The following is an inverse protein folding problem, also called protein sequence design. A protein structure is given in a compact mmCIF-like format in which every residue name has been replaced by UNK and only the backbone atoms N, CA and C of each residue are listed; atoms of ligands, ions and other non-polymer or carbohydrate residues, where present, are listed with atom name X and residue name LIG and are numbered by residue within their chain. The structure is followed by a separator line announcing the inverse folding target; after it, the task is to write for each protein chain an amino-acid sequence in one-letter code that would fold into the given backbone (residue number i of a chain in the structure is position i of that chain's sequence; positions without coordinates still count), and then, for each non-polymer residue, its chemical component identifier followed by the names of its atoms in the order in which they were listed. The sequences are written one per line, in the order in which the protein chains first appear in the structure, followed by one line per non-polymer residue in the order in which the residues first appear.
data_IF_311383238652
#
_entry.id   IF_311383238652
#
_cell.length_a   1.000
_cell.length_b   1.000
_cell.length_c   1.000
_cell.angle_alpha   90.00
_cell.angle_beta   90.00
_cell.angle_gamma   90.00
#
_symmetry.space_group_name_H-M   'P 1'
#
loop_
_entity.id
_entity.type
_entity.pdbx_description
1 polymer ?
#
# COMPACT_ATOMS: atom_id res chain seq x y z
N UNK A 1 -9.61 -9.09 -12.76
CA UNK A 1 -9.72 -7.96 -13.80
C UNK A 1 -8.65 -7.69 -14.36
N UNK A 2 -8.98 -7.24 -15.92
CA UNK A 2 -7.77 -7.31 -16.86
C UNK A 2 -7.56 -5.96 -16.93
N UNK A 3 -6.14 -5.58 -17.06
CA UNK A 3 -5.37 -3.76 -17.27
C UNK A 3 -6.09 -3.31 -18.58
N UNK A 4 -6.22 -1.59 -18.31
CA UNK A 4 -7.01 -1.47 -19.50
C UNK A 4 -6.26 -1.95 -21.05
N UNK A 5 -7.02 -1.59 -21.76
CA UNK A 5 -6.56 -1.82 -22.95
C UNK A 5 -6.03 -1.18 -24.06
N UNK A 6 -6.13 0.24 -23.76
CA UNK A 6 -5.56 1.56 -24.09
C UNK A 6 -4.14 1.47 -23.82
N UNK A 7 -2.88 1.90 -24.37
CA UNK A 7 -1.42 2.71 -24.09
C UNK A 7 -2.31 3.92 -23.15
N UNK A 8 -1.74 4.13 -21.98
CA UNK A 8 -1.98 5.28 -21.14
C UNK A 8 -1.46 6.44 -21.87
N UNK A 9 -1.73 7.83 -21.17
CA UNK A 9 -1.16 8.99 -22.24
C UNK A 9 0.37 8.91 -21.05
N UNK A 10 0.51 8.75 -19.69
CA UNK A 10 1.38 8.66 -18.89
C UNK A 10 1.22 7.35 -17.89
N UNK A 11 2.08 7.02 -17.35
CA UNK A 11 2.18 5.79 -16.46
C UNK A 11 3.25 6.69 -14.91
N UNK A 12 2.24 5.97 -13.81
CA UNK A 12 3.10 6.69 -12.56
C UNK A 12 3.24 5.05 -12.14
N UNK A 13 4.87 4.91 -11.96
CA UNK A 13 5.30 3.91 -11.05
C UNK A 13 5.83 4.67 -9.60
N UNK A 14 5.16 3.26 -8.79
CA UNK A 14 5.00 3.83 -7.07
C UNK A 14 6.22 2.38 -6.58
N UNK A 15 7.00 2.22 -6.50
CA UNK A 15 7.58 1.83 -5.47
C UNK A 15 7.65 1.66 -3.82
N UNK A 16 6.64 1.04 -3.12
CA UNK A 16 5.86 1.52 -1.89
C UNK A 16 6.37 1.08 -0.57
N UNK A 17 7.02 2.08 -0.38
CA UNK A 17 7.65 1.71 1.11
C UNK A 17 7.12 2.35 2.64
N UNK A 18 7.13 1.66 3.48
CA UNK A 18 6.34 1.90 4.81
C UNK A 18 5.99 3.53 5.48
N UNK A 19 7.19 4.65 4.86
CA UNK A 19 7.31 5.44 5.73
C UNK A 19 7.14 6.55 4.57
N UNK A 20 7.65 5.95 3.19
CA UNK A 20 7.71 6.79 2.05
C UNK A 20 7.76 5.81 0.76
N UNK A 21 6.91 6.24 -0.22
CA UNK A 21 6.94 5.77 -1.55
C UNK A 21 7.99 6.24 -2.22
N UNK A 22 8.38 5.45 -3.21
CA UNK A 22 9.09 6.29 -4.67
C UNK A 22 7.93 6.52 -5.33
N UNK A 23 7.95 7.80 -6.20
CA UNK A 23 7.04 7.96 -7.38
C UNK A 23 7.86 8.56 -8.56
N UNK A 24 7.38 7.81 -9.30
CA UNK A 24 8.11 8.27 -11.05
C UNK A 24 7.17 8.49 -11.94
N UNK A 25 6.77 9.49 -12.45
CA UNK A 25 5.28 9.78 -13.53
C UNK A 25 6.22 9.72 -14.34
N UNK A 26 6.10 9.23 -16.34
CA UNK A 26 6.30 9.33 -17.10
C UNK A 26 5.89 9.49 -18.36
N UNK A 27 6.13 10.23 -19.20
CA UNK A 27 4.75 10.23 -20.33
C UNK A 27 4.57 9.00 -21.34
N UNK A 28 3.88 9.05 -22.48
CA UNK A 28 4.17 7.72 -23.25
C UNK A 28 5.11 7.96 -24.22
N UNK A 29 6.07 8.35 -24.30
CA UNK A 29 7.27 8.62 -25.04
C UNK A 29 8.48 7.92 -24.04
N UNK A 30 7.80 7.78 -22.80
CA UNK A 30 8.86 7.10 -21.91
C UNK A 30 10.15 8.10 -21.41
N UNK A 31 9.52 9.82 -21.58
CA UNK A 31 10.61 10.60 -20.96
C UNK A 31 9.78 10.81 -19.32
N UNK A 32 10.96 11.34 -18.39
CA UNK A 32 10.28 11.39 -17.29
C UNK A 32 10.20 12.98 -16.68
N UNK A 33 8.58 12.62 -16.28
CA UNK A 33 8.22 14.33 -16.04
C UNK A 33 8.36 14.85 -14.45
N UNK A 34 8.58 13.79 -13.71
CA UNK A 34 8.85 13.52 -12.02
C UNK A 34 9.24 12.61 -11.78
N UNK A 35 10.21 12.81 -10.80
CA UNK A 35 10.83 11.81 -9.93
C UNK A 35 10.95 12.05 -8.33
N UNK A 36 9.81 11.80 -7.36
CA UNK A 36 9.97 11.97 -5.94
C UNK A 36 9.75 11.18 -5.28
N UNK A 37 10.33 11.23 -3.70
CA UNK A 37 9.61 10.75 -2.12
C UNK A 37 7.88 11.19 -2.37
N UNK A 38 7.44 10.38 -2.11
CA UNK A 38 6.30 10.44 -1.34
C UNK A 38 5.98 9.89 -0.05
N UNK A 39 5.51 10.68 0.77
CA UNK A 39 5.25 10.31 2.22
C UNK A 39 4.00 9.68 2.44
N UNK A 40 4.27 8.19 3.06
CA UNK A 40 2.95 7.73 2.85
C UNK A 40 1.92 8.44 4.04
N UNK A 41 1.38 9.04 3.63
CA UNK A 41 0.10 10.03 3.82
C UNK A 41 -0.80 10.06 3.25
N UNK A 42 -2.14 10.42 3.54
CA UNK A 42 -3.24 10.65 2.47
C UNK A 42 -3.09 11.83 1.99
N UNK A 43 -2.64 12.72 2.36
CA UNK A 43 -2.19 14.81 1.73
C UNK A 43 -1.60 14.20 0.79
N UNK A 44 -0.24 13.78 1.26
CA UNK A 44 0.77 13.75 0.02
C UNK A 44 0.63 12.82 -1.00
N UNK A 45 -0.37 11.80 -0.65
CA UNK A 45 -0.95 10.71 -1.68
C UNK A 45 -2.21 12.26 -2.88
N UNK A 46 -3.12 12.26 -1.62
CA UNK A 46 -3.70 13.09 -3.01
C UNK A 46 -3.51 13.96 -3.87
N UNK A 47 -2.24 14.85 -2.94
CA UNK A 47 -1.36 15.87 -4.29
C UNK A 47 -1.21 15.48 -5.42
N UNK A 48 -0.15 14.18 -4.81
CA UNK A 48 0.90 13.37 -6.32
C UNK A 48 -0.36 13.34 -7.18
N UNK A 49 -1.60 12.65 -6.67
CA UNK A 49 -2.54 12.51 -7.79
C UNK A 49 -3.36 13.20 -8.14
N UNK A 50 -3.72 14.09 -7.36
CA UNK A 50 -4.04 15.51 -8.15
C UNK A 50 -3.42 16.07 -9.58
N UNK A 51 -1.95 15.92 -9.08
CA UNK A 51 -0.88 16.60 -10.17
C UNK A 51 -0.59 15.65 -11.58
N UNK A 52 -1.18 13.89 -11.26
CA UNK A 52 -0.47 13.23 -12.38
C UNK A 52 -2.23 14.01 -13.70
N UNK A 53 -1.73 13.53 -15.27
CA UNK A 53 -2.20 14.08 -16.00
C UNK A 53 -3.21 12.68 -16.04
N UNK A 54 -4.52 13.50 -16.87
CA UNK A 54 -6.08 12.75 -17.46
C UNK A 54 -5.14 11.66 -18.28
N UNK A 55 -5.73 10.24 -17.79
CA UNK A 55 -5.50 9.30 -18.67
C UNK A 55 -3.62 8.75 -17.79
N UNK A 56 -3.41 8.89 -16.97
CA UNK A 56 -2.03 8.27 -15.80
C UNK A 56 -2.71 6.81 -15.19
N UNK A 57 -1.96 5.72 -15.85
CA UNK A 57 -1.79 4.48 -15.13
C UNK A 57 -0.95 4.58 -14.22
N UNK A 58 -1.49 4.16 -12.53
CA UNK A 58 -0.84 4.34 -11.58
C UNK A 58 -0.67 2.54 -11.36
N UNK A 59 0.80 2.54 -11.23
CA UNK A 59 1.65 1.15 -11.15
C UNK A 59 2.46 0.76 -9.78
N UNK A 60 1.90 -0.11 -8.81
CA UNK A 60 2.26 -0.29 -7.61
C UNK A 60 3.01 -1.37 -7.64
N UNK A 61 4.56 -1.68 -7.02
CA UNK A 61 4.62 -2.99 -6.60
C UNK A 61 4.44 -3.68 -5.78
N UNK A 62 3.53 -3.35 -4.62
CA UNK A 62 2.68 -3.86 -4.29
C UNK A 62 1.51 -2.79 -3.21
N UNK A 63 0.07 -4.16 -4.14
CA UNK A 63 -1.21 -3.41 -3.53
C UNK A 63 -1.97 -3.76 -2.15
N UNK A 64 -0.94 -4.88 -1.44
CA UNK A 64 -1.79 -4.96 0.03
C UNK A 64 -0.69 -4.53 0.75
N UNK A 65 -1.23 -4.41 2.14
CA UNK A 65 -0.51 -4.15 3.27
C UNK A 65 0.05 -2.82 3.12
N UNK A 66 1.49 -2.32 2.96
CA UNK A 66 1.69 -0.49 2.88
C UNK A 66 1.38 0.19 1.17
N UNK A 67 1.53 -0.66 0.54
CA UNK A 67 0.34 -0.25 -0.69
C UNK A 67 -0.80 0.04 -0.83
N UNK A 68 -1.88 -0.28 0.37
CA UNK A 68 -3.22 -0.79 0.24
C UNK A 68 -3.45 1.24 0.20
N UNK A 69 -2.93 2.49 0.97
CA UNK A 69 -3.60 3.22 0.96
C UNK A 69 -3.01 4.00 -0.39
N UNK A 70 -1.81 3.69 -1.02
CA UNK A 70 -1.60 4.60 -2.79
C UNK A 70 -3.01 3.95 -3.51
N UNK A 71 -3.13 2.44 -3.66
CA UNK A 71 -4.36 2.31 -4.21
C UNK A 71 -5.78 2.90 -4.18
N UNK A 72 -5.89 3.06 -2.74
CA UNK A 72 -7.25 3.64 -2.45
C UNK A 72 -7.34 5.02 -2.69
N UNK A 73 -6.09 5.80 -2.64
CA UNK A 73 -6.45 7.06 -2.71
C UNK A 73 -5.89 7.59 -4.35
N UNK A 74 -5.52 6.36 -5.12
CA UNK A 74 -5.41 6.66 -6.78
C UNK A 74 -6.44 6.53 -7.29
N UNK A 75 -7.60 5.08 -6.67
CA UNK A 75 -8.61 4.90 -6.89
C UNK A 75 -10.09 6.01 -6.40
N UNK A 76 -9.58 6.67 -5.63
CA UNK A 76 -10.25 7.98 -5.38
C UNK A 76 -10.40 9.51 -6.16
N UNK A 77 -8.99 9.51 -6.73
CA UNK A 77 -8.93 10.50 -7.36
C UNK A 77 -8.93 10.36 -8.72
N UNK A 78 -9.83 8.91 -8.85
CA UNK A 78 -10.26 8.40 -10.71
C UNK A 78 -9.47 8.07 -11.81
N UNK A 79 -8.33 7.34 -10.44
CA UNK A 79 -7.38 7.06 -11.78
C UNK A 79 -7.15 5.56 -11.96
N UNK A 80 -6.69 4.70 -13.12
CA UNK A 80 -6.78 3.86 -12.92
C UNK A 80 -5.22 3.00 -12.35
N UNK A 81 -5.37 1.95 -11.69
CA UNK A 81 -4.73 1.40 -10.81
C UNK A 81 -4.04 -0.31 -11.46
N UNK A 82 -2.73 -0.53 -11.47
CA UNK A 82 -2.22 -2.34 -11.52
C UNK A 82 -1.23 -2.34 -10.91
N UNK A 83 -0.96 -3.29 -10.72
CA UNK A 83 0.03 -3.79 -9.81
C UNK A 83 0.99 -4.92 -10.96
N UNK A 84 2.56 -4.28 -10.96
CA UNK A 84 3.80 -5.09 -11.53
C UNK A 84 4.22 -6.36 -10.57
N UNK A 85 3.64 -7.66 -10.89
CA UNK A 85 4.70 -8.93 -10.30
C UNK A 85 5.64 -8.81 -10.05
N UNK A 86 6.22 -8.95 -8.73
CA UNK A 86 7.65 -8.91 -8.45
C UNK A 86 8.73 -9.54 -9.27
N UNK A 87 8.48 -10.80 -10.28
CA UNK A 87 8.88 -11.75 -10.78
C UNK A 87 8.91 -10.69 -12.25
N UNK A 88 7.95 -9.75 -12.84
CA UNK A 88 8.39 -9.45 -14.03
C UNK A 88 9.13 -8.09 -13.31
N UNK A 89 9.00 -7.61 -12.16
CA UNK A 89 9.83 -6.30 -11.96
C UNK A 89 11.46 -7.21 -11.70
N UNK A 90 11.67 -7.83 -11.50
CA UNK A 90 12.92 -7.98 -10.99
C UNK A 90 13.39 -8.28 -12.72
N UNK A 91 12.82 -9.14 -13.33
CA UNK A 91 13.17 -9.55 -14.80
C UNK A 91 13.64 -7.90 -15.81
N UNK A 92 12.86 -7.38 -15.10
CA UNK A 92 13.01 -5.64 -15.98
C UNK A 92 14.18 -4.94 -15.51
N UNK A 93 14.05 -5.34 -13.88
CA UNK A 93 15.77 -4.20 -13.13
C UNK A 93 16.70 -5.09 -13.73
N UNK A 94 16.74 -6.23 -13.85
CA UNK A 94 18.01 -7.53 -14.39
C UNK A 94 18.52 -6.39 -15.67
N UNK A 95 17.44 -6.05 -16.74
CA UNK A 95 17.60 -5.07 -18.01
C UNK A 95 18.90 -4.09 -18.01
N UNK A 96 18.74 -3.70 -16.57
CA UNK A 96 19.37 -2.13 -16.15
C UNK A 96 20.51 -2.56 -15.26
N UNK A 97 21.17 -3.55 -16.19
CA UNK A 97 22.24 -3.85 -14.59
C UNK A 97 23.40 -3.59 -14.66
N UNK A 98 24.33 -3.32 -12.89
CA UNK A 98 25.63 -2.77 -13.00
C UNK A 98 25.29 -1.69 -11.83
N UNK A 99 24.25 -1.27 -11.20
CA UNK A 99 23.95 0.27 -10.28
C UNK A 99 23.06 -0.54 -9.05
N UNK A 100 23.93 0.61 -8.33
CA UNK A 100 22.71 0.11 -7.27
C UNK A 100 21.59 0.17 -6.80
N UNK A 101 20.93 -1.02 -6.20
CA UNK A 101 19.31 -1.34 -6.16
C UNK A 101 18.49 0.43 -5.44
N UNK A 102 17.92 1.19 -5.88
CA UNK A 102 17.40 2.68 -5.24
C UNK A 102 16.16 2.64 -5.59
N UNK A 103 15.35 2.68 -4.15
CA UNK A 103 13.24 3.30 -4.65
C UNK A 103 13.27 4.04 -5.72
N UNK A 104 14.28 4.83 -6.13
CA UNK A 104 14.02 5.93 -7.44
C UNK A 104 14.00 4.97 -8.30
N UNK A 105 15.31 4.28 -9.00
CA UNK A 105 15.34 3.76 -9.78
C UNK A 105 14.44 2.26 -10.02
N UNK A 106 13.74 1.52 -9.05
CA UNK A 106 12.46 0.79 -8.79
C UNK A 106 11.05 1.72 -9.03
N UNK A 107 10.93 2.73 -8.59
CA UNK A 107 9.85 3.25 -9.38
C UNK A 107 9.33 3.99 -10.37
N UNK A 108 11.12 3.92 -11.27
CA UNK A 108 11.04 4.36 -12.80
C UNK A 108 11.05 2.90 -13.38
N UNK A 109 11.46 1.90 -13.19
CA UNK A 109 11.40 0.75 -14.06
C UNK A 109 9.80 0.33 -13.95
N UNK A 110 9.47 -0.11 -12.89
CA UNK A 110 7.77 0.31 -12.58
C UNK A 110 7.21 0.74 -13.65
N UNK A 111 7.14 1.77 -13.81
CA UNK A 111 6.70 2.77 -14.91
C UNK A 111 7.06 2.76 -16.29
N UNK A 112 8.16 2.45 -16.59
CA UNK A 112 9.17 1.92 -17.65
C UNK A 112 8.13 0.70 -18.44
N UNK A 113 8.40 -0.78 -17.38
CA UNK A 113 7.76 -1.94 -17.42
C UNK A 113 6.57 -1.93 -18.33
N UNK A 114 5.61 -1.11 -17.19
CA UNK A 114 4.31 -1.26 -17.14
C UNK A 114 3.89 -0.21 -18.92
N UNK A 115 4.83 0.83 -19.10
CA UNK A 115 4.39 1.23 -20.30
C UNK A 115 5.11 0.23 -21.52
N UNK A 116 6.37 -0.14 -21.79
CA UNK A 116 6.41 -1.29 -22.71
C UNK A 116 5.92 -2.53 -22.66
N UNK A 117 5.89 -3.08 -21.52
CA UNK A 117 5.18 -4.36 -21.73
C UNK A 117 4.07 -4.42 -20.76
N UNK A 118 2.42 -3.84 -21.06
CA UNK A 118 1.36 -3.63 -20.43
C UNK A 118 1.11 -4.96 -20.30
N UNK A 119 1.20 -6.43 -20.65
CA UNK A 119 0.47 -7.59 -20.75
C UNK A 119 1.35 -8.53 -19.36
N UNK A 120 2.66 -7.77 -18.61
CA UNK A 120 2.75 -8.08 -17.85
C UNK A 120 2.20 -7.58 -16.26
N UNK A 121 1.01 -6.86 -16.39
CA UNK A 121 0.62 -6.23 -15.32
C UNK A 121 -0.52 -6.77 -15.02
N UNK A 122 -0.83 -6.61 -13.99
CA UNK A 122 -1.79 -7.81 -13.18
C UNK A 122 -3.44 -6.46 -12.01
N UNK A 123 -4.33 -6.77 -12.89
CA UNK A 123 -5.35 -6.00 -12.09
C UNK A 123 -5.71 -5.77 -10.58
N UNK A 124 -5.73 -4.70 -10.32
CA UNK A 124 -6.24 -4.41 -8.39
C UNK A 124 -7.42 -4.92 -8.36
N UNK A 125 -7.77 -5.82 -7.31
CA UNK A 125 -8.94 -5.89 -7.03
C UNK A 125 -9.87 -4.93 -6.52
N UNK A 126 -11.14 -4.77 -6.90
CA UNK A 126 -11.79 -2.96 -6.27
C UNK A 126 -12.63 -3.09 -5.00
N UNK A 127 -13.11 -4.05 -4.76
CA UNK A 127 -14.39 -4.27 -3.94
C UNK A 127 -14.70 -5.00 -2.76
N UNK A 128 -13.95 -6.00 -2.64
CA UNK A 128 -13.48 -7.36 -2.34
C UNK A 128 -13.08 -6.54 -0.61
N UNK A 129 -11.64 -5.85 -1.39
CA UNK A 129 -10.84 -5.07 0.03
C UNK A 129 -11.41 -4.52 0.99
N UNK A 130 -12.06 -3.47 0.76
CA UNK A 130 -12.92 -2.94 1.19
C UNK A 130 -13.40 -3.84 2.98
N UNK A 131 -13.97 -4.95 2.52
CA UNK A 131 -14.87 -5.86 3.35
C UNK A 131 -13.93 -6.41 3.92
N UNK A 132 -12.85 -7.54 3.29
CA UNK A 132 -11.92 -8.09 4.21
C UNK A 132 -11.14 -6.93 4.97
N UNK A 133 -10.65 -5.96 5.10
CA UNK A 133 -10.10 -5.29 5.99
C UNK A 133 -10.68 -5.16 7.04
N UNK A 134 -12.26 -4.53 6.82
CA UNK A 134 -13.50 -4.55 7.77
C UNK A 134 -13.10 -5.86 8.73
N UNK A 135 -13.36 -7.03 7.69
CA UNK A 135 -12.91 -8.05 8.43
C UNK A 135 -11.73 -8.42 9.87
N UNK A 136 -10.63 -8.17 8.93
CA UNK A 136 -9.13 -8.06 9.62
C UNK A 136 -9.76 -7.22 10.91
N UNK A 137 -10.05 -6.29 10.51
CA UNK A 137 -10.10 -5.18 11.85
C UNK A 137 -10.95 -5.82 13.26
N UNK A 138 -12.29 -6.11 12.65
CA UNK A 138 -13.06 -6.78 13.58
C UNK A 138 -12.40 -7.86 14.65
N UNK A 139 -11.80 -9.02 13.61
CA UNK A 139 -10.64 -9.98 14.41
C UNK A 139 -10.32 -9.25 15.17
N UNK A 140 -9.16 -8.32 14.83
CA UNK A 140 -8.15 -8.45 15.64
C UNK A 140 -8.50 -7.38 16.81
N UNK A 141 -9.99 -6.52 16.61
CA UNK A 141 -11.04 -5.91 17.92
C UNK A 141 -11.09 -7.23 18.85
N UNK A 142 -11.82 -7.91 18.37
CA UNK A 142 -12.18 -9.26 18.96
C UNK A 142 -11.59 -9.83 19.94
N UNK A 143 -10.01 -10.30 19.38
CA UNK A 143 -8.66 -10.41 19.68
C UNK A 143 -8.32 -9.86 21.21
N UNK A 144 -8.16 -8.16 20.89
CA UNK A 144 -7.48 -7.87 21.84
C UNK A 144 -8.50 -7.54 22.85
N UNK A 145 -10.08 -7.89 22.92
CA UNK A 145 -11.58 -7.68 23.56
C UNK A 145 -10.76 -8.92 24.65
N UNK A 146 -10.79 -9.82 23.77
CA UNK A 146 -9.78 -11.57 24.76
C UNK A 146 -9.08 -11.64 25.54
N UNK A 147 -7.75 -10.49 25.10
CA UNK A 147 -6.59 -10.16 25.82
C UNK A 147 -6.81 -9.65 27.15
N UNK A 148 -7.64 -8.91 26.58
CA UNK A 148 -7.45 -7.84 27.78
C UNK A 148 -8.93 -8.18 28.84
N UNK A 149 -9.68 -8.83 28.74
CA UNK A 149 -10.96 -9.77 29.36
C UNK A 149 -9.71 -10.90 30.67
N UNK A 150 -8.86 -11.66 29.60
CA UNK A 150 -7.67 -12.88 30.76
C UNK A 150 -6.95 -11.80 31.33
N UNK A 151 -6.23 -10.50 30.52
CA UNK A 151 -5.12 -9.90 31.60
C UNK A 151 -5.95 -9.68 33.24
N UNK A 152 -7.32 -9.28 32.81
CA UNK A 152 -7.88 -8.51 33.91
C UNK A 152 -8.44 -9.59 35.02
N UNK A 153 -8.97 -10.92 34.24
CA UNK A 153 -8.84 -12.04 35.01
C UNK A 153 -8.10 -12.19 35.80
N UNK A 154 -6.99 -12.21 35.27
CA UNK A 154 -5.55 -12.73 35.94
C UNK A 154 -5.14 -11.78 36.84
N UNK A 155 -5.00 -10.60 37.15
CA UNK A 155 -5.22 -9.53 37.73
C UNK A 155 -5.46 -9.69 39.31
N UNK A 156 -7.43 -9.73 38.56
CA UNK A 156 -7.99 -10.26 40.49
C UNK A 156 -7.24 -11.39 40.87
N UNK A 157 -7.65 -12.59 40.34
CA UNK A 157 -6.79 -13.69 40.79
C UNK A 157 -6.02 -13.51 41.61
N UNK A 158 -4.97 -12.50 41.27
CA UNK A 158 -3.43 -12.68 42.27
C UNK A 158 -3.70 -11.45 43.12
N UNK A 159 -5.25 -10.75 43.35
CA UNK A 159 -5.28 -9.53 43.93
C UNK A 159 -6.05 -10.09 45.37
N UNK A 160 -6.92 -10.69 44.48
CA UNK A 160 -7.54 -11.62 45.40
C UNK A 160 -6.74 -12.75 46.56
N UNK A 161 -6.24 -12.95 46.10
CA UNK A 161 -5.35 -14.18 46.45
C UNK A 161 -4.10 -13.04 47.66
N UNK A 162 -3.68 -12.20 47.46
CA UNK A 162 -2.79 -11.04 48.30
C UNK A 162 -3.69 -10.04 48.76
N UNK A 163 -4.37 -9.39 48.43
CA UNK A 163 -4.96 -8.39 49.52
C UNK A 163 -6.37 -8.21 49.06
N UNK A 164 -7.42 -8.93 49.48
CA UNK A 164 -8.87 -8.68 48.84
C UNK A 164 -9.23 -7.52 49.28
N UNK A 165 -9.00 -6.42 50.23
CA UNK A 165 -9.55 -5.02 50.27
C UNK A 165 -8.83 -4.15 49.16
N UNK A 166 -7.73 -4.93 48.41
CA UNK A 166 -7.64 -3.83 47.02
C UNK A 166 -8.24 -4.14 46.71
N UNK A 167 -8.64 -5.55 46.25
CA UNK A 167 -9.28 -6.23 44.92
C UNK A 167 -10.55 -5.33 44.86
N UNK A 168 -11.25 -5.57 46.25
CA UNK A 168 -12.98 -4.52 45.67
C UNK A 168 -12.46 -3.25 45.92
N UNK A 169 -11.59 -2.53 46.37
CA UNK A 169 -11.27 -0.82 45.84
C UNK A 169 -10.75 -0.47 44.69
N UNK A 170 -10.50 -1.51 43.77
CA UNK A 170 -10.13 -1.42 42.01
C UNK A 170 -11.64 -1.66 41.74
N UNK A 171 -11.69 -0.43 40.74
CA UNK A 171 -12.56 -1.10 39.37
C UNK A 171 -12.20 -1.52 38.02
N UNK A 172 -11.88 -3.14 38.05
CA UNK A 172 -11.38 -3.65 36.48
C UNK A 172 -12.71 -3.95 35.82
N UNK A 173 -13.44 -3.40 35.31
CA UNK A 173 -14.77 -3.44 34.52
C UNK A 173 -13.74 -3.33 33.01
#
# INVERSE_FOLDING_TARGET
MKAPSTRPAAVLGLDVGKSSHWACLIDRDGEVLASAPVRNREAELDALFASAPAGTLVVVDQFRNIGSLAVRRARAAGLAVAYLPGLAASRAAGLFAGEAKTDERDAEVIARTALGVPDSLSGVPGRGEALEAARALSSQRDHVVACATRDKNRLRAVLLESCPALEAAVDLS
#
